data_IF_806125351205
#
_entry.id   IF_806125351205
#
_cell.length_a   1.000
_cell.length_b   1.000
_cell.length_c   1.000
_cell.angle_alpha   90.00
_cell.angle_beta   90.00
_cell.angle_gamma   90.00
#
_symmetry.space_group_name_H-M   'P 1'
#
loop_
_entity.id
_entity.type
_entity.pdbx_description
1 polymer ?
#
# COMPACT_ATOMS: atom_id res chain seq x y z
N UNK A 1 -2.09 0.26 0.54
CA UNK A 1 -3.31 -1.10 0.88
C UNK A 1 -3.80 -1.41 0.87
N UNK A 2 -4.13 -2.01 -0.49
CA UNK A 2 -5.68 -2.99 -0.56
C UNK A 2 -6.30 -3.90 0.01
N UNK A 3 -5.50 -4.86 0.05
CA UNK A 3 -5.36 -5.97 0.78
C UNK A 3 -5.06 -6.30 2.05
N UNK A 4 -5.30 -7.63 2.84
CA UNK A 4 -5.22 -7.38 4.16
C UNK A 4 -6.19 -6.84 5.42
N UNK A 5 -6.66 -7.48 6.18
CA UNK A 5 -7.27 -7.46 7.59
C UNK A 5 -9.22 -6.62 7.11
N UNK A 6 -8.83 -6.34 6.02
CA UNK A 6 -10.29 -6.41 5.60
C UNK A 6 -11.00 -7.10 5.10
N UNK A 7 -12.29 -7.32 4.78
CA UNK A 7 -13.00 -8.58 4.69
C UNK A 7 -13.80 -8.41 3.46
N UNK A 8 -13.77 -7.68 2.47
CA UNK A 8 -14.43 -7.25 1.13
C UNK A 8 -12.94 -6.61 0.66
N UNK A 9 -12.53 -7.36 0.20
CA UNK A 9 -10.93 -6.79 -0.84
C UNK A 9 -11.67 -7.07 -2.24
N UNK A 10 -11.76 -7.83 -2.59
CA UNK A 10 -12.09 -8.27 -4.31
C UNK A 10 -13.55 -7.59 -4.38
N UNK A 11 -14.23 -6.87 -3.84
CA UNK A 11 -15.32 -5.75 -3.74
C UNK A 11 -14.70 -4.45 -3.87
N UNK A 12 -13.34 -4.38 -3.40
CA UNK A 12 -12.46 -2.66 -3.72
C UNK A 12 -12.30 -3.07 -4.63
N UNK A 13 -11.41 -3.96 -4.85
CA UNK A 13 -10.74 -4.09 -6.83
C UNK A 13 -11.50 -4.29 -7.98
N UNK A 14 -12.45 -4.82 -7.68
CA UNK A 14 -13.43 -4.69 -9.23
C UNK A 14 -14.28 -3.22 -9.32
N UNK A 15 -14.10 -2.79 -8.04
CA UNK A 15 -14.68 -0.97 -8.04
C UNK A 15 -13.91 -0.46 -8.94
N UNK A 16 -12.58 -0.20 -8.02
CA UNK A 16 -11.44 0.55 -8.68
C UNK A 16 -10.77 -0.07 -10.12
N UNK A 17 -11.59 -1.07 -10.69
CA UNK A 17 -10.82 -1.44 -11.67
C UNK A 17 -11.80 -1.03 -12.62
N UNK A 18 -12.62 -0.58 -12.64
CA UNK A 18 -13.77 0.24 -13.03
C UNK A 18 -13.92 1.63 -13.49
N UNK A 19 -12.71 2.57 -13.08
CA UNK A 19 -12.08 3.66 -12.87
C UNK A 19 -10.94 3.92 -13.63
N UNK A 20 -10.77 4.17 -14.73
CA UNK A 20 -9.49 4.85 -15.39
C UNK A 20 -8.82 5.72 -14.59
N UNK A 21 -9.51 6.78 -14.07
CA UNK A 21 -9.24 7.62 -12.95
C UNK A 21 -8.38 7.75 -11.92
N UNK A 22 -8.33 6.64 -11.66
CA UNK A 22 -7.35 5.38 -10.51
C UNK A 22 -6.02 5.38 -10.69
N UNK A 23 -4.51 6.01 -9.55
CA UNK A 23 -3.51 5.37 -9.91
C UNK A 23 -3.52 4.83 -8.51
N UNK A 24 -2.92 3.55 -8.70
CA UNK A 24 -2.75 2.53 -7.49
C UNK A 24 -1.40 2.40 -7.25
N UNK A 25 -1.13 3.34 -5.69
CA UNK A 25 0.20 2.37 -5.49
C UNK A 25 0.74 1.68 -4.84
N UNK A 26 1.30 0.56 -5.05
CA UNK A 26 1.76 -0.41 -4.31
C UNK A 26 2.35 -0.54 -2.80
N UNK A 27 1.64 -0.99 -2.15
CA UNK A 27 1.75 -1.20 -0.49
C UNK A 27 2.56 -2.48 -0.24
N UNK A 28 3.39 -2.55 0.89
CA UNK A 28 3.94 -3.93 1.01
C UNK A 28 2.71 -4.98 1.41
N UNK A 29 1.73 -4.95 1.78
CA UNK A 29 0.49 -5.62 1.91
C UNK A 29 -0.25 -6.05 0.55
N UNK A 30 0.08 -5.34 -0.77
CA UNK A 30 -0.96 -5.68 -2.17
C UNK A 30 0.54 -6.38 -2.67
N UNK A 31 1.77 -6.35 -2.06
CA UNK A 31 2.94 -6.76 -3.23
C UNK A 31 2.82 -8.50 -2.39
N UNK A 32 3.12 -8.75 -1.02
CA UNK A 32 3.14 -9.44 -0.39
C UNK A 32 1.92 -10.69 -0.73
N UNK A 33 0.63 -10.19 -0.81
CA UNK A 33 -0.85 -10.72 -1.02
C UNK A 33 -0.33 -11.40 -2.49
N UNK A 34 -0.27 -10.41 -3.56
CA UNK A 34 -0.35 -10.85 -4.48
C UNK A 34 1.18 -12.21 -4.68
N UNK A 35 2.36 -11.69 -3.96
CA UNK A 35 3.07 -13.04 -4.31
C UNK A 35 2.41 -14.45 -3.94
N UNK A 36 1.82 -14.52 -2.64
CA UNK A 36 1.06 -15.73 -1.93
C UNK A 36 -0.47 -16.20 -2.78
N UNK A 37 -1.03 -15.42 -3.15
CA UNK A 37 -2.31 -15.43 -3.87
C UNK A 37 -2.04 -15.87 -5.37
N UNK A 38 -0.67 -15.96 -5.69
CA UNK A 38 -0.33 -16.01 -7.05
C UNK A 38 0.24 -17.34 -6.66
N UNK A 39 1.30 -17.91 -5.67
CA UNK A 39 1.38 -19.05 -5.79
C UNK A 39 0.06 -19.87 -5.36
N UNK A 40 -0.61 -19.74 -4.25
CA UNK A 40 -1.89 -20.61 -3.98
C UNK A 40 -2.67 -20.58 -5.12
N UNK A 41 -2.93 -19.87 -6.27
CA UNK A 41 -3.80 -20.06 -7.26
C UNK A 41 -3.34 -21.32 -8.06
N UNK A 42 -2.27 -21.60 -8.37
CA UNK A 42 -1.44 -22.74 -9.41
C UNK A 42 -2.20 -23.93 -8.42
N UNK A 43 -2.29 -24.96 -9.68
CA UNK A 43 -3.01 -25.92 -9.64
C UNK A 43 -2.05 -27.22 -8.51
N UNK A 44 -2.53 -27.70 -7.48
CA UNK A 44 -1.78 -28.61 -6.68
C UNK A 44 -1.57 -29.53 -7.27
N UNK A 45 -0.38 -30.04 -7.90
CA UNK A 45 0.12 -31.19 -8.65
C UNK A 45 1.05 -31.71 -7.84
N UNK A 46 1.07 -33.02 -7.78
CA UNK A 46 2.40 -33.72 -7.01
C UNK A 46 3.60 -33.40 -7.36
N UNK A 47 4.28 -32.14 -8.88
CA UNK A 47 5.28 -31.60 -9.02
C UNK A 47 5.22 -30.26 -8.54
N UNK A 48 4.03 -29.49 -8.54
CA UNK A 48 3.98 -28.27 -7.38
C UNK A 48 4.65 -28.15 -5.90
N UNK A 49 3.65 -29.75 -5.47
CA UNK A 49 4.47 -30.09 -4.20
C UNK A 49 5.33 -30.40 -3.62
N UNK A 50 6.11 -30.39 -4.27
CA UNK A 50 7.82 -31.17 -4.56
C UNK A 50 8.04 -29.50 -4.57
N UNK A 51 7.80 -28.81 -5.63
CA UNK A 51 8.53 -27.44 -5.71
C UNK A 51 7.90 -26.02 -4.65
N UNK A 52 7.18 -26.81 -3.71
CA UNK A 52 6.58 -25.59 -2.60
C UNK A 52 8.61 -25.68 -1.43
N UNK A 53 8.68 -24.78 -1.49
CA UNK A 53 9.89 -24.89 -0.26
C UNK A 53 9.85 -24.31 0.64
N UNK A 54 10.45 -24.52 1.87
CA UNK A 54 10.22 -23.86 3.28
C UNK A 54 9.97 -22.65 3.13
N UNK A 55 11.09 -21.70 2.30
CA UNK A 55 10.48 -20.57 2.59
C UNK A 55 9.03 -20.27 2.00
N UNK A 56 9.16 -20.28 1.03
CA UNK A 56 7.56 -19.77 0.78
C UNK A 56 6.72 -20.14 1.35
N UNK A 57 6.50 -21.24 2.00
CA UNK A 57 5.74 -22.07 3.00
C UNK A 57 5.94 -20.80 4.28
N UNK A 58 6.65 -20.25 4.84
CA UNK A 58 6.90 -19.42 6.15
C UNK A 58 6.52 -18.39 5.41
N UNK A 59 7.18 -17.89 4.61
CA UNK A 59 6.27 -16.33 3.55
C UNK A 59 4.98 -16.67 3.90
N UNK A 60 4.25 -17.38 2.99
CA UNK A 60 2.72 -17.41 3.31
C UNK A 60 1.82 -17.26 4.68
N UNK A 61 2.69 -18.30 5.75
CA UNK A 61 2.43 -18.31 7.08
C UNK A 61 2.32 -16.65 7.84
N UNK A 62 3.48 -16.09 7.60
CA UNK A 62 3.70 -15.02 8.34
C UNK A 62 2.44 -14.03 7.15
N UNK A 63 2.56 -13.90 6.18
CA UNK A 63 1.66 -12.97 5.59
C UNK A 63 0.05 -13.63 6.55
N UNK A 64 -0.04 -15.10 6.32
CA UNK A 64 -1.41 -15.42 6.92
C UNK A 64 -1.41 -14.49 8.88
N UNK A 65 -1.10 -14.26 8.90
CA UNK A 65 -0.88 -13.85 10.54
C UNK A 65 -0.41 -12.42 10.43
N UNK A 66 -0.54 -11.39 9.32
CA UNK A 66 -0.25 -10.52 9.27
C UNK A 66 -1.57 -9.85 8.69
N UNK A 67 -2.60 -10.52 8.49
CA UNK A 67 -4.00 -10.03 7.86
C UNK A 67 -4.49 -10.79 6.74
N UNK A 68 -3.46 -11.56 6.41
CA UNK A 68 -3.88 -12.21 4.88
C UNK A 68 -4.90 -13.32 4.87
N UNK A 69 -5.60 -13.50 6.29
CA UNK A 69 -6.19 -14.64 6.37
C UNK A 69 -7.46 -14.42 5.59
N UNK A 70 -8.22 -13.23 6.02
CA UNK A 70 -8.74 -12.32 5.44
C UNK A 70 -9.00 -12.05 4.07
N UNK A 71 -8.03 -12.04 3.37
CA UNK A 71 -8.04 -11.94 2.02
C UNK A 71 -7.88 -13.08 1.23
N UNK A 72 -7.33 -13.68 2.17
CA UNK A 72 -7.38 -15.83 1.19
C UNK A 72 -8.77 -16.10 1.42
N UNK A 73 -9.42 -15.95 2.46
CA UNK A 73 -10.66 -15.97 2.50
C UNK A 73 -11.77 -15.67 1.40
N UNK A 74 -11.86 -14.28 1.23
CA UNK A 74 -12.28 -13.42 0.29
C UNK A 74 -12.01 -14.20 -1.04
N UNK A 75 -10.42 -14.16 -1.83
CA UNK A 75 -10.23 -14.87 -2.66
C UNK A 75 -10.55 -15.87 -3.06
N UNK A 76 -10.82 -17.09 -1.83
CA UNK A 76 -11.10 -18.55 -2.27
C UNK A 76 -12.74 -18.84 -3.09
N UNK A 77 -13.37 -17.30 -2.62
CA UNK A 77 -14.94 -17.57 -3.20
C UNK A 77 -14.79 -16.96 -4.54
N UNK A 78 -13.95 -16.88 -5.17
CA UNK A 78 -13.76 -16.52 -6.30
C UNK A 78 -13.58 -17.18 -7.56
N UNK A 79 -14.37 -17.26 -9.04
CA UNK A 79 -13.98 -17.78 -10.09
C UNK A 79 -12.72 -17.78 -10.23
N UNK A 80 -11.89 -18.93 -11.31
CA UNK A 80 -10.52 -18.79 -11.36
C UNK A 80 -9.92 -17.14 -12.89
N UNK A 81 -11.38 -16.79 -13.06
CA UNK A 81 -11.44 -15.35 -14.29
C UNK A 81 -11.10 -14.96 -13.36
N UNK A 82 -11.90 -14.72 -12.19
CA UNK A 82 -11.60 -13.60 -11.47
C UNK A 82 -10.14 -13.68 -10.24
N UNK A 83 -9.73 -14.57 -9.85
CA UNK A 83 -8.48 -14.85 -9.32
C UNK A 83 -7.73 -14.27 -10.32
N UNK A 84 -7.76 -14.60 -11.60
CA UNK A 84 -6.51 -14.25 -12.28
C UNK A 84 -6.91 -12.46 -13.33
N UNK A 85 -8.00 -12.28 -13.04
CA UNK A 85 -7.95 -10.47 -13.50
C UNK A 85 -7.82 -9.61 -11.98
N UNK A 86 -7.79 -10.48 -10.55
CA UNK A 86 -7.29 -9.62 -9.53
C UNK A 86 -5.56 -9.53 -9.46
N UNK A 87 -4.91 -10.72 -10.00
CA UNK A 87 -3.41 -10.79 -9.56
C UNK A 87 -3.00 -10.24 -10.85
N UNK A 88 -3.60 -9.93 -12.22
CA UNK A 88 -3.07 -8.86 -13.00
C UNK A 88 -3.41 -7.77 -12.86
N UNK A 89 -4.27 -7.15 -11.89
CA UNK A 89 -4.64 -6.08 -11.59
C UNK A 89 -3.67 -5.16 -10.77
N UNK A 90 -3.07 -5.87 -9.63
CA UNK A 90 -2.01 -5.98 -8.92
C UNK A 90 -0.70 -5.62 -9.42
N UNK A 91 -0.85 -6.55 -10.43
CA UNK A 91 1.05 -6.22 -10.76
C UNK A 91 0.68 -5.01 -11.94
N UNK A 92 -0.20 -4.41 -11.96
CA UNK A 92 -0.13 -3.07 -12.83
C UNK A 92 -0.28 -1.87 -11.71
N UNK A 93 0.22 -1.94 -10.30
CA UNK A 93 0.26 -0.72 -9.45
C UNK A 93 1.53 -0.22 -9.17
N UNK A 94 1.65 1.02 -9.55
CA UNK A 94 2.78 1.90 -9.73
C UNK A 94 3.82 2.06 -7.90
N UNK A 95 4.92 2.21 -8.44
CA UNK A 95 5.68 2.28 -7.41
C UNK A 95 5.46 3.74 -6.62
N UNK A 96 5.48 4.55 -7.44
CA UNK A 96 5.27 6.10 -6.87
C UNK A 96 4.44 7.01 -7.99
N UNK A 97 3.62 8.05 -7.65
CA UNK A 97 3.47 8.96 -8.70
C UNK A 97 3.47 10.54 -8.19
N UNK A 98 3.62 11.42 -9.03
CA UNK A 98 3.95 12.34 -9.03
C UNK A 98 2.85 13.49 -9.67
N UNK A 99 2.31 13.78 -8.75
CA UNK A 99 0.95 14.90 -9.00
C UNK A 99 1.32 16.47 -8.64
N UNK A 100 0.84 17.49 -9.50
CA UNK A 100 1.11 19.05 -9.69
C UNK A 100 -0.68 19.35 -8.84
N UNK A 101 -1.03 19.82 -7.84
CA UNK A 101 -1.81 19.72 -7.41
C UNK A 101 -2.24 21.45 -6.38
N UNK A 102 -3.20 21.79 -6.34
CA UNK A 102 -2.98 23.33 -6.01
C UNK A 102 -1.85 24.38 -5.49
N UNK A 103 -1.08 23.93 -7.14
CA UNK A 103 0.05 25.15 -7.17
C UNK A 103 1.16 24.30 -6.45
N UNK A 104 1.48 23.42 -5.81
CA UNK A 104 2.04 22.93 -4.93
C UNK A 104 2.88 21.24 -5.65
N UNK A 105 3.64 20.74 -5.88
CA UNK A 105 4.58 19.44 -6.25
C UNK A 105 4.47 18.16 -5.35
N UNK A 106 3.71 17.34 -5.22
CA UNK A 106 4.02 16.21 -4.91
C UNK A 106 4.45 14.93 -5.15
N UNK A 107 5.07 14.36 -4.36
CA UNK A 107 5.41 12.89 -4.47
C UNK A 107 4.81 11.78 -3.71
N UNK A 108 4.03 11.41 -4.19
CA UNK A 108 3.54 10.37 -4.01
C UNK A 108 3.97 8.68 -3.73
N UNK A 109 4.48 8.21 -2.78
CA UNK A 109 5.14 6.29 -2.50
C UNK A 109 4.17 5.85 -0.95
N UNK A 110 4.13 4.34 -1.12
CA UNK A 110 3.65 4.31 0.35
C UNK A 110 4.16 4.07 1.54
N UNK A 111 5.01 3.68 1.69
CA UNK A 111 6.15 4.24 2.68
C UNK A 111 6.57 5.15 3.02
N UNK A 112 7.40 5.48 1.88
CA UNK A 112 8.18 6.81 1.73
C UNK A 112 9.28 6.46 0.75
N UNK A 113 10.54 6.89 0.95
CA UNK A 113 11.78 6.99 0.62
C UNK A 113 12.63 6.51 1.15
N UNK A 114 13.06 5.30 1.45
CA UNK A 114 14.14 4.46 2.13
C UNK A 114 15.39 4.66 1.53
N UNK A 115 16.02 5.53 2.25
CA UNK A 115 17.57 5.74 2.33
C UNK A 115 17.48 6.76 1.08
N UNK A 116 16.69 7.90 1.34
CA UNK A 116 16.76 8.99 0.84
C UNK A 116 18.00 9.70 0.65
N UNK A 117 18.75 10.11 -0.35
CA UNK A 117 19.61 10.88 -1.07
C UNK A 117 19.19 12.14 -1.97
N UNK A 118 19.49 13.51 -2.05
CA UNK A 118 19.35 14.42 -3.36
C UNK A 118 19.13 13.91 -4.46
N UNK A 119 20.76 13.09 -4.83
CA UNK A 119 20.77 13.04 -6.14
C UNK A 119 20.40 11.82 -6.37
N UNK A 120 19.61 11.09 -5.81
CA UNK A 120 18.83 10.06 -5.90
C UNK A 120 17.31 9.72 -7.13
N UNK A 121 17.17 9.68 -8.14
CA UNK A 121 16.04 9.82 -8.93
C UNK A 121 15.02 8.74 -8.47
N UNK A 122 13.49 9.57 -8.67
CA UNK A 122 12.46 8.77 -8.26
C UNK A 122 12.79 7.16 -8.97
N UNK A 123 13.33 6.90 -10.00
CA UNK A 123 13.09 5.49 -10.75
C UNK A 123 14.16 4.75 -10.13
N UNK A 124 15.16 5.21 -9.85
CA UNK A 124 16.16 4.44 -9.08
C UNK A 124 15.93 3.89 -7.66
N UNK A 125 14.70 3.85 -7.05
CA UNK A 125 14.22 3.74 -5.91
C UNK A 125 13.60 2.40 -5.84
N UNK A 126 14.29 1.01 -5.06
CA UNK A 126 13.62 0.17 -5.27
C UNK A 126 12.08 -0.15 -4.06
N UNK A 127 11.15 -1.15 -5.17
CA UNK A 127 9.80 -1.77 -4.15
C UNK A 127 10.20 -1.82 -2.69
N UNK A 128 11.31 -2.32 -2.17
CA UNK A 128 11.34 -2.07 -0.66
C UNK A 128 11.49 -0.84 0.01
N UNK A 129 12.62 -0.11 -0.81
CA UNK A 129 12.61 1.48 -0.30
C UNK A 129 11.00 2.26 -0.61
N UNK A 130 10.11 1.88 -1.44
CA UNK A 130 9.11 3.03 -1.18
C UNK A 130 7.82 1.88 -1.13
N UNK A 131 7.88 0.89 -0.62
CA UNK A 131 6.68 0.79 0.13
C UNK A 131 6.74 -0.21 1.54
N UNK A 132 8.21 -0.44 2.21
CA UNK A 132 8.38 -1.36 3.31
C UNK A 132 9.66 -0.29 4.07
N UNK A 133 9.87 0.50 3.70
CA UNK A 133 10.93 1.52 4.60
C UNK A 133 10.13 2.48 5.73
N UNK A 134 10.26 3.38 6.46
CA UNK A 134 9.75 4.02 7.51
C UNK A 134 10.44 5.49 7.24
N UNK A 135 9.78 6.25 6.62
CA UNK A 135 9.64 7.63 6.79
C UNK A 135 10.07 8.42 8.01
N UNK A 136 11.24 9.73 8.21
CA UNK A 136 11.48 10.09 8.80
C UNK A 136 10.44 11.54 8.97
N UNK A 137 9.69 11.70 9.97
CA UNK A 137 8.75 13.16 9.87
C UNK A 137 9.46 14.04 10.65
N UNK A 138 10.47 14.25 11.06
CA UNK A 138 11.28 14.55 11.72
C UNK A 138 11.86 16.11 10.99
N UNK A 139 12.38 15.51 9.51
CA UNK A 139 12.71 16.53 9.01
C UNK A 139 12.54 16.77 7.41
N UNK A 140 12.16 17.85 6.90
CA UNK A 140 12.21 17.58 5.40
C UNK A 140 13.02 16.94 4.60
N UNK A 141 12.87 16.04 3.41
CA UNK A 141 13.23 15.47 2.52
C UNK A 141 13.71 16.55 1.55
N UNK A 142 12.49 17.28 1.23
CA UNK A 142 13.14 18.06 -0.16
C UNK A 142 12.53 19.85 0.23
N UNK A 143 12.68 20.70 -0.69
CA UNK A 143 12.65 21.86 -0.15
C UNK A 143 11.49 22.45 -0.85
N UNK A 144 10.80 22.08 -1.99
CA UNK A 144 10.27 22.02 -2.82
C UNK A 144 8.97 21.08 -3.13
N UNK A 145 9.11 20.15 -2.84
CA UNK A 145 8.29 19.14 -2.77
C UNK A 145 7.16 18.77 -1.69
N UNK A 146 6.19 18.18 -1.98
CA UNK A 146 5.59 17.68 -0.29
C UNK A 146 5.57 15.81 -0.60
N UNK A 147 5.85 15.08 0.54
CA UNK A 147 5.80 13.72 0.27
C UNK A 147 4.54 13.35 0.95
N UNK A 148 3.77 12.42 0.58
CA UNK A 148 2.82 12.33 0.90
C UNK A 148 2.83 10.54 0.77
N UNK A 149 2.27 10.15 1.98
CA UNK A 149 2.53 8.97 2.68
C UNK A 149 1.64 7.88 3.09
N UNK A 150 1.53 6.32 3.20
CA UNK A 150 0.42 5.77 4.14
C UNK A 150 1.80 5.39 4.80
N UNK A 151 1.36 3.79 5.36
CA UNK A 151 2.22 3.09 5.75
C UNK A 151 2.30 2.98 7.40
N UNK A 152 2.48 4.25 7.55
CA UNK A 152 3.15 4.31 9.31
C UNK A 152 1.73 4.99 9.52
N UNK A 153 0.98 3.89 10.65
CA UNK A 153 -0.44 4.58 11.28
C UNK A 153 0.05 5.93 11.55
N UNK A 154 -0.56 7.14 11.29
CA UNK A 154 -0.33 8.60 12.10
C UNK A 154 -0.38 8.41 13.47
N UNK A 155 -0.99 8.09 13.92
CA UNK A 155 -0.81 7.62 15.67
C UNK A 155 0.40 7.23 16.39
N UNK A 156 1.32 6.87 15.18
CA UNK A 156 2.78 5.89 15.53
C UNK A 156 3.86 7.38 15.65
N UNK A 157 3.01 8.82 14.76
CA UNK A 157 4.37 9.72 14.32
C UNK A 157 4.35 10.60 15.42
N UNK A 158 5.48 11.14 16.34
CA UNK A 158 6.26 11.74 17.18
C UNK A 158 5.51 13.11 17.05
N UNK A 159 6.03 13.28 16.07
CA UNK A 159 5.38 14.57 15.66
C UNK A 159 3.86 15.37 15.37
N UNK A 160 3.17 14.26 15.36
CA UNK A 160 1.63 14.30 14.94
C UNK A 160 1.22 14.91 16.52
N UNK A 161 0.51 16.21 16.37
CA UNK A 161 -0.34 16.73 17.23
C UNK A 161 -1.54 16.35 17.40
N UNK A 162 -2.13 15.12 16.73
CA UNK A 162 -3.45 14.76 16.16
C UNK A 162 -3.31 13.38 15.86
N UNK A 163 -2.97 12.26 16.94
CA UNK A 163 -2.79 11.01 16.57
C UNK A 163 -3.73 10.48 16.23
N UNK A 164 -3.88 9.14 14.69
CA UNK A 164 -5.02 8.87 14.33
C UNK A 164 -5.89 9.77 13.30
N UNK A 165 -4.96 10.97 12.61
CA UNK A 165 -5.52 12.24 11.69
C UNK A 165 -4.24 11.65 10.83
N UNK A 166 -4.64 12.86 9.98
CA UNK A 166 -3.54 13.35 8.57
C UNK A 166 -2.82 14.01 9.08
N UNK A 167 -1.38 13.78 9.42
CA UNK A 167 -0.17 14.47 9.72
C UNK A 167 0.00 15.30 8.76
N UNK A 168 0.39 16.74 8.87
CA UNK A 168 1.14 17.57 7.85
C UNK A 168 2.22 18.10 8.76
N UNK A 169 3.30 17.97 8.52
CA UNK A 169 4.68 18.75 8.71
C UNK A 169 6.12 18.41 8.03
N UNK A 170 6.71 19.47 8.55
CA UNK A 170 8.01 18.73 7.44
C UNK A 170 8.14 18.84 6.08
N UNK A 171 7.17 19.24 5.30
CA UNK A 171 7.08 18.73 4.12
C UNK A 171 6.55 17.45 3.58
N UNK A 172 5.90 16.89 4.69
CA UNK A 172 4.93 15.44 4.79
C UNK A 172 3.64 15.57 5.04
N UNK A 173 3.45 14.40 4.70
CA UNK A 173 1.90 14.59 4.80
C UNK A 173 1.66 12.96 4.92
N UNK A 174 1.28 12.73 6.26
CA UNK A 174 0.94 10.76 6.42
C UNK A 174 -0.53 10.72 6.41
N UNK A 175 -0.93 9.97 5.59
CA UNK A 175 -2.61 9.52 5.54
C UNK A 175 -3.42 8.56 6.01
N UNK A 176 -2.21 7.48 6.45
CA UNK A 176 -2.16 6.22 7.36
C UNK A 176 -3.13 6.62 8.83
N UNK A 177 -5.04 6.89 8.63
CA UNK A 177 -5.07 6.76 10.22
C UNK A 177 -5.64 5.78 11.02
N UNK A 178 -4.57 4.63 10.57
CA UNK A 178 -5.25 3.37 11.27
C UNK A 178 -6.22 2.46 10.89
N UNK A 179 -7.29 2.08 9.88
CA UNK A 179 -8.16 1.64 9.37
C UNK A 179 -7.86 0.16 9.61
N UNK A 180 -6.58 -0.11 8.97
CA UNK A 180 -6.38 -1.57 9.40
C UNK A 180 -6.61 -2.02 10.65
N UNK A 181 -6.39 -1.18 11.94
CA UNK A 181 -6.27 -1.56 12.76
C UNK A 181 -7.28 -0.61 13.76
N UNK A 182 -8.58 -0.55 13.14
CA UNK A 182 -10.12 -0.29 13.95
C UNK A 182 -9.81 1.56 13.99
N UNK A 183 -8.96 1.70 13.41
CA UNK A 183 -8.96 3.67 13.45
C UNK A 183 -9.56 4.02 12.60
N UNK A 184 -9.27 5.03 11.52
CA UNK A 184 -10.06 5.89 10.37
C UNK A 184 -9.59 5.20 9.20
N UNK A 185 -10.34 5.37 7.80
CA UNK A 185 -9.64 5.52 6.54
C UNK A 185 -9.70 7.03 6.67
N UNK A 186 -8.47 7.93 6.18
CA UNK A 186 -8.45 9.29 5.62
C UNK A 186 -8.05 9.49 4.35
N UNK A 187 -8.68 10.31 3.63
CA UNK A 187 -7.97 10.90 2.24
C UNK A 187 -7.95 12.40 2.80
N UNK A 188 -7.52 12.70 1.44
CA UNK A 188 -7.13 14.60 1.12
C UNK A 188 -7.00 14.33 -0.16
N UNK A 189 -7.71 15.74 -0.15
CA UNK A 189 -8.26 16.93 -1.45
C UNK A 189 -6.81 17.70 -1.38
N UNK A 190 -5.43 17.12 -2.20
CA UNK A 190 -4.24 18.13 -2.40
C UNK A 190 -4.86 19.60 -3.64
N UNK A 191 -5.77 19.64 -4.18
CA UNK A 191 -5.82 20.81 -4.46
C UNK A 191 -6.16 22.02 -3.20
N UNK A 192 -7.29 21.23 -2.50
CA UNK A 192 -8.02 22.52 -1.23
C UNK A 192 -7.28 21.87 -0.30
N UNK A 193 -6.49 20.97 0.06
CA UNK A 193 -5.78 20.50 1.35
C UNK A 193 -7.07 19.89 2.47
N UNK A 194 -8.54 19.94 1.88
CA UNK A 194 -9.71 19.14 2.42
C UNK A 194 -9.68 17.84 2.96
N UNK A 195 -10.02 17.56 4.36
CA UNK A 195 -9.69 15.77 4.45
C UNK A 195 -10.60 15.29 4.71
N UNK A 196 -10.72 14.50 4.37
CA UNK A 196 -12.10 13.22 4.16
C UNK A 196 -11.81 12.32 5.39
N UNK A 197 -12.90 11.50 6.46
CA UNK A 197 -12.54 10.64 7.16
C UNK A 197 -13.69 9.62 7.35
N UNK A 198 -13.72 8.05 7.58
CA UNK A 198 -14.56 7.16 7.76
C UNK A 198 -14.10 6.33 8.85
N UNK A 199 -15.42 6.40 9.89
CA UNK A 199 -15.04 5.25 10.57
C UNK A 199 -15.24 3.86 10.72
#
# INVERSE_FOLDING_TARGET
>A
DTLDRGTNFSSVLFDMMQHENIIHLVGNHDFIGALCLGQLSKEITNESLENFDSNTLEVILEWLNDGGEATMKDFSRLSQEQKDDILDYLNEFELYAEVCAGGKHYILAHAGLGNFSPEKRLEDYSLEELAFSRTDYSKALFQDKILVTGHTPTSLISENPKPGYIYRGNHHIAIDCGCGFGGRLGAICLDTGEEFYVE
#
